data_IF_393738904939
#
_entry.id   IF_393738904939
#
_cell.length_a   1.000
_cell.length_b   1.000
_cell.length_c   1.000
_cell.angle_alpha   90.00
_cell.angle_beta   90.00
_cell.angle_gamma   90.00
#
_symmetry.space_group_name_H-M   'P 1'
#
loop_
_entity.id
_entity.type
_entity.pdbx_description
1 polymer ?
#
# COMPACT_ATOMS: atom_id res chain seq x y z
N UNK A 1 6.25 9.81 -21.86
CA UNK A 1 4.31 9.33 -21.17
C UNK A 1 4.12 10.21 -19.77
N UNK A 2 3.15 11.10 -19.63
CA UNK A 2 2.51 11.83 -18.67
C UNK A 2 2.28 10.67 -17.66
N UNK A 3 3.02 10.85 -16.42
CA UNK A 3 2.84 10.33 -15.15
C UNK A 3 0.78 10.12 -14.71
N UNK A 4 0.10 11.59 -15.05
CA UNK A 4 -0.77 11.75 -14.75
C UNK A 4 -0.85 12.50 -13.28
N UNK A 5 -0.15 13.16 -12.99
CA UNK A 5 0.03 14.31 -12.12
C UNK A 5 1.12 15.40 -12.30
N UNK A 6 1.65 15.85 -13.89
CA UNK A 6 2.30 16.95 -14.10
C UNK A 6 2.12 18.10 -13.60
N UNK A 7 1.00 18.35 -13.20
CA UNK A 7 0.24 19.80 -12.77
C UNK A 7 0.39 19.91 -11.11
N UNK A 8 0.38 18.79 -10.47
CA UNK A 8 0.86 18.45 -9.06
C UNK A 8 2.12 19.12 -8.29
N UNK A 9 3.12 19.00 -9.83
CA UNK A 9 4.56 19.47 -9.10
C UNK A 9 5.15 20.12 -7.72
N UNK A 10 4.20 20.30 -7.35
CA UNK A 10 4.39 21.39 -5.72
C UNK A 10 3.56 21.05 -5.27
N UNK A 11 2.67 19.85 -5.00
CA UNK A 11 1.43 18.90 -3.66
C UNK A 11 2.50 18.18 -3.87
N UNK A 12 2.27 17.27 -2.11
CA UNK A 12 2.31 15.94 -1.68
C UNK A 12 1.77 14.89 -2.20
N UNK A 13 2.08 13.85 -2.29
CA UNK A 13 1.36 12.88 -3.40
C UNK A 13 1.17 11.78 -2.44
N UNK A 14 0.30 11.35 -2.43
CA UNK A 14 -0.12 9.98 -1.47
C UNK A 14 -0.50 8.94 -2.98
N UNK A 15 -0.10 8.03 -2.37
CA UNK A 15 -0.76 6.73 -3.60
C UNK A 15 -1.19 5.94 -2.89
N UNK A 16 -1.98 4.92 -3.72
CA UNK A 16 -1.87 3.41 -3.49
C UNK A 16 -1.71 2.77 -5.11
N UNK A 17 -1.38 1.65 -5.03
CA UNK A 17 -1.34 0.57 -6.30
C UNK A 17 -2.42 -0.47 -5.99
N UNK A 18 -3.40 -0.97 -6.74
CA UNK A 18 -4.05 -2.03 -6.11
C UNK A 18 -5.31 -2.04 -7.02
N UNK A 19 -5.65 -3.09 -7.33
CA UNK A 19 -7.18 -2.91 -7.81
C UNK A 19 -8.36 -2.28 -7.26
N UNK A 20 -9.21 -2.13 -7.52
CA UNK A 20 -10.44 -1.30 -7.18
C UNK A 20 -11.72 -1.96 -7.26
N UNK A 21 -11.71 -2.57 -5.86
CA UNK A 21 -12.75 -3.60 -5.43
C UNK A 21 -12.78 -3.68 -4.07
N UNK A 22 -13.60 -4.04 -3.64
CA UNK A 22 -14.18 -4.01 -1.86
C UNK A 22 -13.23 -4.83 -1.01
N UNK A 23 -12.57 -5.37 -1.07
CA UNK A 23 -11.67 -6.27 -0.34
C UNK A 23 -9.75 -4.83 -0.52
N UNK A 24 -10.17 -4.41 -1.21
CA UNK A 24 -9.12 -3.16 -1.09
C UNK A 24 -9.59 -2.07 -0.13
N UNK A 25 -10.65 -1.90 -0.04
CA UNK A 25 -11.21 -0.49 0.66
C UNK A 25 -10.76 0.27 0.35
N UNK A 26 -10.98 0.34 -0.79
CA UNK A 26 -10.36 2.44 -1.61
C UNK A 26 -11.46 2.97 -1.02
N UNK A 27 -13.42 2.80 -0.84
CA UNK A 27 -14.51 3.42 -0.13
C UNK A 27 -13.59 3.85 1.24
N UNK A 28 -12.90 3.80 1.76
CA UNK A 28 -12.83 4.20 3.13
C UNK A 28 -11.15 4.99 3.32
N UNK A 29 -10.36 4.46 2.02
CA UNK A 29 -9.39 5.54 1.74
C UNK A 29 -9.91 6.72 1.48
N UNK A 30 -10.91 7.03 0.48
CA UNK A 30 -11.43 8.50 -0.30
C UNK A 30 -12.53 8.70 1.35
N UNK A 31 -13.14 8.11 1.96
CA UNK A 31 -13.95 8.55 2.94
C UNK A 31 -12.92 9.14 4.47
N UNK A 32 -11.85 8.67 4.08
CA UNK A 32 -10.52 8.85 5.15
C UNK A 32 -9.89 10.44 4.39
N UNK A 33 -9.47 10.51 3.10
CA UNK A 33 -9.11 11.45 2.55
C UNK A 33 -9.66 12.48 2.09
N UNK A 34 -11.45 12.62 2.41
CA UNK A 34 -11.99 13.64 2.52
C UNK A 34 -11.97 14.46 4.06
N UNK A 35 -11.24 13.75 4.81
CA UNK A 35 -11.04 14.33 6.54
C UNK A 35 -9.95 14.72 6.45
N UNK A 36 -8.86 14.02 5.38
CA UNK A 36 -7.55 14.77 5.44
C UNK A 36 -7.26 16.21 4.83
N UNK A 37 -7.98 16.41 3.79
CA UNK A 37 -7.38 16.91 2.18
C UNK A 37 -8.45 18.41 3.53
N UNK A 38 -9.15 19.00 4.59
CA UNK A 38 -9.33 20.19 5.22
C UNK A 38 -8.57 19.99 6.35
N UNK A 39 -7.25 19.29 6.54
CA UNK A 39 -5.76 19.55 7.26
C UNK A 39 -4.79 19.80 6.85
N UNK A 40 -4.65 19.16 5.65
CA UNK A 40 -3.84 19.30 4.47
C UNK A 40 -3.54 18.84 3.28
N UNK A 41 -3.97 20.60 2.91
CA UNK A 41 -4.58 20.92 1.55
C UNK A 41 -4.00 20.48 0.30
N UNK A 42 -2.49 20.88 0.33
CA UNK A 42 -2.07 20.43 -0.38
C UNK A 42 -0.98 19.20 -0.89
N UNK A 43 -1.86 17.69 -0.28
CA UNK A 43 -1.99 16.68 -0.55
C UNK A 43 -3.07 15.94 -1.65
N UNK A 44 -2.72 15.49 -2.44
CA UNK A 44 -3.02 14.61 -3.51
C UNK A 44 -3.12 13.19 -3.52
N UNK A 45 -4.32 12.45 -3.68
CA UNK A 45 -4.78 10.98 -4.13
C UNK A 45 -4.74 10.68 -5.23
N UNK A 46 -3.26 9.47 -5.24
CA UNK A 46 -3.28 9.05 -6.55
C UNK A 46 -3.54 8.01 -6.55
N UNK A 47 -4.68 7.19 -7.28
CA UNK A 47 -4.78 5.44 -7.44
C UNK A 47 -4.66 5.19 -8.41
N UNK A 48 -3.70 4.18 -8.40
CA UNK A 48 -3.23 3.13 -10.16
C UNK A 48 -3.44 1.74 -9.50
N UNK A 49 -4.50 1.59 -10.82
CA UNK A 49 -5.19 0.14 -10.77
C UNK A 49 -6.77 0.13 -11.51
N UNK A 50 -6.67 -0.90 -12.27
CA UNK A 50 -8.12 -1.11 -12.69
C UNK A 50 -9.36 -2.13 -11.83
N UNK A 51 -10.19 -2.12 -12.43
CA UNK A 51 -11.06 -2.52 -11.47
C UNK A 51 -11.65 -3.90 -12.23
N UNK A 52 -11.97 -5.23 -12.12
CA UNK A 52 -12.43 -5.91 -12.92
C UNK A 52 -14.31 -6.36 -12.94
N UNK A 53 -14.80 -6.42 -13.93
CA UNK A 53 -15.94 -6.08 -14.47
C UNK A 53 -17.14 -6.17 -13.70
N UNK A 54 -16.90 -7.76 -12.58
CA UNK A 54 -18.05 -7.73 -11.06
C UNK A 54 -18.01 -6.75 -10.22
N UNK A 55 -16.80 -5.55 -10.61
CA UNK A 55 -17.01 -4.25 -9.56
C UNK A 55 -16.79 -3.68 -10.17
N UNK A 56 -17.50 -3.34 -11.66
CA UNK A 56 -18.22 -1.98 -12.09
C UNK A 56 -18.67 -1.21 -11.14
N UNK A 57 -19.73 -1.59 -10.53
CA UNK A 57 -20.59 -0.89 -9.47
C UNK A 57 -20.22 -0.22 -8.13
N UNK A 58 -19.41 -1.09 -7.70
CA UNK A 58 -18.37 -0.35 -6.66
C UNK A 58 -17.35 0.29 -7.18
N UNK A 59 -16.55 0.51 -8.62
CA UNK A 59 -15.81 1.73 -9.12
C UNK A 59 -17.14 3.24 -9.57
N UNK A 60 -18.10 2.95 -9.94
CA UNK A 60 -19.04 4.32 -10.08
C UNK A 60 -19.50 4.80 -8.49
N UNK A 61 -19.21 3.81 -7.90
CA UNK A 61 -19.71 4.39 -6.26
C UNK A 61 -18.34 5.31 -5.74
N UNK A 62 -17.69 5.06 -5.95
CA UNK A 62 -16.12 5.25 -5.49
C UNK A 62 -16.25 6.83 -6.47
N UNK A 63 -16.05 6.63 -8.09
CA UNK A 63 -16.28 8.05 -8.63
C UNK A 63 -17.43 8.77 -8.42
N UNK A 64 -18.54 8.55 -8.14
CA UNK A 64 -19.90 9.14 -7.65
C UNK A 64 -19.48 10.18 -5.96
N UNK A 65 -18.74 9.37 -5.33
CA UNK A 65 -18.60 9.89 -3.78
C UNK A 65 -17.29 10.70 -3.82
N UNK A 66 -16.27 10.69 -4.69
CA UNK A 66 -15.11 11.47 -5.20
C UNK A 66 -15.81 13.06 -5.65
N UNK A 67 -16.57 13.00 -6.50
CA UNK A 67 -17.61 14.11 -6.89
C UNK A 67 -18.51 14.70 -5.97
N UNK A 68 -19.43 13.70 -5.25
CA UNK A 68 -19.98 14.25 -4.18
C UNK A 68 -19.37 15.06 -3.06
N UNK A 69 -17.87 14.36 -3.02
CA UNK A 69 -17.15 15.41 -1.82
C UNK A 69 -16.63 16.39 -2.23
N UNK A 70 -16.42 16.57 -3.68
CA UNK A 70 -15.77 17.90 -4.34
C UNK A 70 -14.68 17.32 -4.34
N UNK A 71 -13.90 16.22 -4.17
CA UNK A 71 -12.41 15.56 -4.33
C UNK A 71 -11.86 15.61 -5.62
N UNK A 72 -12.46 16.11 -6.93
CA UNK A 72 -12.11 15.94 -8.34
C UNK A 72 -10.90 16.45 -8.81
N UNK A 73 -10.58 17.85 -8.06
CA UNK A 73 -9.00 18.40 -7.92
C UNK A 73 -8.23 18.03 -7.35
N UNK A 74 -8.39 16.68 -5.94
CA UNK A 74 -7.37 15.86 -5.18
C UNK A 74 -7.35 15.00 -5.78
N UNK A 75 -7.81 13.93 -6.40
CA UNK A 75 -7.72 12.58 -6.35
C UNK A 75 -8.09 12.19 -7.68
N UNK A 76 -6.79 11.46 -7.94
CA UNK A 76 -7.00 10.65 -9.47
C UNK A 76 -7.06 9.28 -9.64
N UNK A 77 -7.85 8.95 -10.36
CA UNK A 77 -7.84 7.55 -10.96
C UNK A 77 -7.13 6.71 -11.93
N UNK A 78 -5.88 6.41 -12.11
CA UNK A 78 -5.21 6.14 -13.28
C UNK A 78 -5.73 5.02 -14.15
N UNK A 79 -6.35 4.61 -13.15
CA UNK A 79 -6.61 2.84 -14.55
C UNK A 79 -5.78 1.86 -14.12
N UNK A 80 -5.37 1.17 -14.77
CA UNK A 80 -4.75 -0.04 -14.89
C UNK A 80 -2.94 0.70 -15.81
N UNK A 81 -2.41 0.57 -15.11
CA UNK A 81 -1.01 1.11 -15.61
C UNK A 81 0.35 -0.54 -15.44
N UNK A 82 1.27 -0.07 -16.86
CA UNK A 82 2.09 -0.61 -17.04
C UNK A 82 3.40 -0.84 -16.10
N UNK A 83 3.69 0.50 -16.44
CA UNK A 83 4.26 1.47 -15.42
C UNK A 83 4.65 1.87 -13.71
N UNK A 84 3.86 1.25 -13.41
CA UNK A 84 2.87 1.57 -11.69
C UNK A 84 4.22 1.40 -10.98
N UNK A 85 5.21 0.57 -11.21
CA UNK A 85 6.38 1.22 -10.58
C UNK A 85 7.44 2.07 -10.49
N UNK A 86 7.01 3.21 -12.04
CA UNK A 86 7.66 4.52 -12.04
C UNK A 86 6.53 5.37 -11.37
N UNK A 87 5.35 5.18 -11.73
CA UNK A 87 4.94 6.08 -10.58
C UNK A 87 4.72 5.69 -8.80
N UNK A 88 4.75 5.38 -9.07
CA UNK A 88 5.24 5.01 -7.05
C UNK A 88 6.17 5.46 -6.82
N UNK A 89 7.33 5.66 -7.28
CA UNK A 89 8.52 6.27 -7.49
C UNK A 89 8.15 7.60 -7.21
N UNK A 90 6.91 8.67 -7.84
CA UNK A 90 6.60 9.89 -7.51
C UNK A 90 5.84 9.94 -6.57
N UNK A 91 5.77 8.93 -5.56
CA UNK A 91 4.91 8.93 -4.33
C UNK A 91 5.50 9.74 -2.79
N UNK A 92 5.02 10.64 -2.34
CA UNK A 92 5.46 11.11 -1.24
C UNK A 92 5.70 9.73 -0.17
N UNK A 93 3.82 9.20 -0.28
CA UNK A 93 3.58 8.43 0.78
C UNK A 93 2.49 7.30 0.04
N UNK A 94 2.87 6.29 0.79
CA UNK A 94 1.86 4.94 -0.20
C UNK A 94 0.90 4.49 1.50
N UNK A 95 0.07 4.29 1.06
CA UNK A 95 -1.42 3.54 1.27
C UNK A 95 -1.76 2.38 1.08
N UNK A 96 -1.91 1.73 2.03
CA UNK A 96 -2.85 0.74 1.60
C UNK A 96 -4.09 0.20 2.85
N UNK A 97 -5.54 0.59 1.91
CA UNK A 97 -6.47 0.53 2.99
C UNK A 97 -7.39 -0.96 3.11
N UNK A 98 -6.39 -1.59 2.41
CA UNK A 98 -7.12 -3.30 2.41
C UNK A 98 -7.75 -3.89 3.80
N UNK A 99 -8.70 -4.62 3.43
CA UNK A 99 -9.45 -5.14 4.54
C UNK A 99 -9.14 -6.65 4.84
N UNK A 100 -8.11 -7.39 3.42
CA UNK A 100 -7.48 -8.61 3.86
C UNK A 100 -6.47 -8.37 2.42
N UNK A 101 -5.35 -9.47 3.17
CA UNK A 101 -4.31 -9.66 2.45
C UNK A 101 -3.34 -10.99 2.81
N UNK A 102 -3.09 -11.58 1.92
CA UNK A 102 -1.94 -12.87 2.40
C UNK A 102 -0.60 -12.16 2.43
N UNK A 103 0.32 -11.67 1.22
CA UNK A 103 1.22 -11.33 1.32
C UNK A 103 1.26 -9.85 0.56
N UNK A 104 1.21 -8.33 1.07
CA UNK A 104 0.92 -7.18 0.45
C UNK A 104 2.15 -6.55 -0.54
N UNK A 105 2.20 -7.19 -1.95
CA UNK A 105 3.45 -7.21 -3.00
C UNK A 105 3.79 -5.42 -3.00
N UNK A 106 2.34 -5.00 -3.36
CA UNK A 106 2.41 -3.55 -3.63
C UNK A 106 3.16 -2.85 -2.20
N UNK A 107 2.97 -3.18 -0.74
CA UNK A 107 3.53 -2.51 0.29
C UNK A 107 5.36 -3.30 -0.28
N UNK A 108 5.68 -4.56 -0.37
CA UNK A 108 7.06 -4.53 -0.52
C UNK A 108 7.42 -4.14 -1.41
N UNK A 109 7.16 -3.61 -2.74
CA UNK A 109 7.86 -2.32 -3.70
C UNK A 109 7.52 -1.04 -2.83
N UNK A 110 6.55 -0.36 -2.04
CA UNK A 110 7.10 0.74 -1.85
C UNK A 110 8.17 0.89 -0.61
N UNK A 111 7.84 0.27 0.19
CA UNK A 111 9.14 -0.38 1.29
C UNK A 111 10.36 0.06 0.18
N UNK A 112 10.59 -1.12 -0.68
CA UNK A 112 11.83 -1.02 -1.98
C UNK A 112 12.37 -0.14 -2.28
N UNK A 113 11.38 1.25 -2.20
CA UNK A 113 11.56 2.37 -2.96
C UNK A 113 11.61 3.32 -1.91
N UNK A 114 12.08 2.75 -0.83
CA UNK A 114 11.77 3.87 0.39
C UNK A 114 10.97 4.54 0.70
N UNK A 115 9.59 4.54 0.26
CA UNK A 115 8.19 5.46 0.46
C UNK A 115 8.05 5.15 1.72
N UNK A 116 7.47 6.09 2.72
CA UNK A 116 6.30 6.13 4.25
C UNK A 116 5.35 5.65 3.69
N UNK A 117 4.84 4.84 4.76
CA UNK A 117 3.52 3.54 4.79
C UNK A 117 2.60 3.83 5.77
N UNK A 118 1.74 4.33 5.25
CA UNK A 118 0.15 3.90 6.06
C UNK A 118 -0.70 2.78 5.52
N UNK A 119 -0.57 1.83 6.84
CA UNK A 119 -1.78 0.76 6.51
C UNK A 119 -2.50 0.22 7.08
N UNK A 120 -3.46 -0.73 6.67
CA UNK A 120 -4.30 -0.69 7.83
C UNK A 120 -4.04 -2.45 8.42
N UNK A 121 -4.28 -2.73 9.67
CA UNK A 121 -3.58 -3.60 11.00
C UNK A 121 -4.26 -5.00 10.03
N UNK A 122 -4.17 -5.25 9.33
CA UNK A 122 -4.47 -6.94 8.73
C UNK A 122 -3.01 -7.91 9.33
N UNK A 123 -2.94 -9.23 8.83
CA UNK A 123 -2.10 -9.88 9.08
C UNK A 123 -0.99 -9.61 7.98
N UNK A 124 -1.66 -9.72 6.89
CA UNK A 124 -0.12 -9.62 6.25
C UNK A 124 0.45 -7.95 5.84
N UNK A 125 -0.18 -7.11 6.26
CA UNK A 125 0.61 -6.40 6.45
C UNK A 125 1.03 -5.83 7.16
N UNK A 126 0.98 -6.15 8.84
CA UNK A 126 1.77 -6.78 9.78
C UNK A 126 2.54 -7.30 10.05
N UNK A 127 3.11 -8.68 9.01
CA UNK A 127 3.87 -9.36 8.65
C UNK A 127 4.77 -8.63 8.07
N UNK A 128 4.73 -7.68 6.90
CA UNK A 128 5.90 -6.62 6.34
C UNK A 128 5.94 -5.64 7.66
N UNK A 129 5.23 -4.73 8.18
CA UNK A 129 5.11 -3.71 8.64
C UNK A 129 5.97 -3.70 10.04
N UNK A 130 5.25 -5.25 10.73
CA UNK A 130 6.06 -5.79 11.87
C UNK A 130 5.26 -4.78 12.96
N UNK A 131 4.44 -4.61 13.02
CA UNK A 131 3.31 -3.95 14.17
C UNK A 131 3.98 -2.14 14.13
N UNK A 132 4.04 -1.57 13.41
CA UNK A 132 4.20 -0.28 13.00
C UNK A 132 6.06 0.02 13.86
N UNK A 133 6.62 -0.76 13.36
CA UNK A 133 8.40 -0.48 13.55
C UNK A 133 8.59 0.32 12.26
N UNK A 134 7.79 -0.19 10.95
CA UNK A 134 8.37 0.09 9.81
C UNK A 134 7.12 0.77 8.49
N UNK A 135 6.44 1.12 9.56
CA UNK A 135 5.39 2.05 9.29
C UNK A 135 4.09 2.49 9.50
N UNK A 136 2.98 2.96 9.50
CA UNK A 136 1.59 3.58 10.99
C UNK A 136 0.63 2.32 10.45
N UNK A 137 0.66 1.79 11.15
CA UNK A 137 -0.46 0.47 10.93
C UNK A 137 -1.74 1.31 12.05
N UNK A 138 -2.96 1.18 11.34
CA UNK A 138 -4.28 1.75 11.79
C UNK A 138 -5.15 0.67 11.45
N UNK A 139 -6.29 0.60 12.47
CA UNK A 139 -7.40 -0.21 12.45
C UNK A 139 -8.42 -0.35 11.19
N UNK A 140 -8.47 -1.34 10.63
CA UNK A 140 -9.06 -1.30 9.23
C UNK A 140 -10.46 -1.27 9.07
N UNK A 141 -11.27 -1.03 8.08
CA UNK A 141 -12.59 -0.72 7.88
C UNK A 141 -12.88 0.83 8.90
N UNK A 142 -11.90 1.25 9.02
CA UNK A 142 -12.39 2.91 10.31
C UNK A 142 -11.14 3.93 9.40
N UNK A 143 -12.39 4.43 8.21
CA UNK A 143 -11.52 5.92 8.01
C UNK A 143 -11.31 7.33 8.77
N UNK A 144 -11.81 7.09 10.27
CA UNK A 144 -11.45 7.54 10.87
C UNK A 144 -9.71 7.70 11.45
N UNK A 145 -9.40 6.28 11.51
CA UNK A 145 -8.31 5.58 12.19
C UNK A 145 -6.99 6.11 10.46
N UNK A 146 -7.57 5.46 9.53
CA UNK A 146 -7.01 5.72 8.41
C UNK A 146 -6.33 7.22 8.45
N UNK A 147 -7.21 8.04 8.15
CA UNK A 147 -7.24 9.73 8.29
C UNK A 147 -6.10 10.19 8.91
N UNK A 148 -6.49 9.70 10.85
CA UNK A 148 -5.32 9.93 11.41
C UNK A 148 -4.21 9.29 11.39
N UNK A 149 -3.66 8.28 11.07
CA UNK A 149 -2.60 7.61 10.32
C UNK A 149 -1.49 8.42 9.32
N UNK A 150 -2.86 9.29 7.90
CA UNK A 150 -2.09 10.20 6.78
C UNK A 150 -1.60 10.89 7.22
N UNK A 151 -2.67 11.59 8.56
CA UNK A 151 -2.18 13.27 8.75
C UNK A 151 -1.03 12.97 9.75
N UNK A 152 -0.41 12.01 10.51
CA UNK A 152 0.41 11.48 11.40
C UNK A 152 1.75 11.32 10.55
N UNK A 153 2.11 10.50 9.11
CA UNK A 153 2.93 10.20 8.42
C UNK A 153 3.15 11.86 7.89
N UNK A 154 2.25 12.45 7.28
CA UNK A 154 2.67 13.63 6.45
C UNK A 154 2.92 15.05 7.73
N UNK A 155 2.92 14.70 8.93
CA UNK A 155 3.77 15.56 9.99
C UNK A 155 5.11 15.21 10.77
N UNK A 156 5.56 14.20 10.22
CA UNK A 156 6.58 13.53 10.30
C UNK A 156 7.80 14.35 9.94
N UNK A 157 9.15 14.36 10.82
CA UNK A 157 10.62 15.23 10.40
C UNK A 157 10.73 14.19 9.24
N UNK A 158 11.59 14.82 8.11
CA UNK A 158 12.85 14.26 7.38
C UNK A 158 13.40 13.46 7.96
N UNK A 159 13.85 13.32 8.68
CA UNK A 159 14.64 12.47 9.35
C UNK A 159 14.28 11.21 10.16
N UNK A 160 12.73 11.28 11.10
CA UNK A 160 11.87 10.43 11.21
C UNK A 160 11.58 9.71 10.01
N UNK A 161 11.26 10.18 8.71
CA UNK A 161 10.76 8.96 7.67
C UNK A 161 12.20 8.40 6.99
N UNK A 162 12.88 9.01 7.23
CA UNK A 162 14.65 8.48 6.75
C UNK A 162 14.63 7.13 7.27
N UNK A 163 14.16 7.56 8.57
CA UNK A 163 14.75 6.20 9.96
C UNK A 163 13.83 5.30 9.59
N UNK A 164 12.88 5.78 9.83
CA UNK A 164 11.45 4.97 9.31
C UNK A 164 11.25 3.91 8.04
N UNK A 165 11.74 4.54 6.89
CA UNK A 165 11.96 3.67 5.59
C UNK A 165 13.14 3.00 5.44
N UNK A 166 14.42 3.26 6.26
CA UNK A 166 15.95 2.84 6.05
C UNK A 166 15.31 1.02 6.28
N UNK A 167 14.53 1.61 7.91
CA UNK A 167 14.57 0.49 9.03
C UNK A 167 13.94 -0.73 7.99
N UNK A 168 12.77 -0.16 7.50
CA UNK A 168 11.83 -1.12 6.77
C UNK A 168 12.65 -1.67 5.95
N UNK A 169 13.37 -1.17 4.91
CA UNK A 169 14.16 -1.51 3.57
C UNK A 169 15.04 -2.82 3.72
N UNK A 170 15.88 -1.94 5.09
CA UNK A 170 17.01 -3.01 5.36
C UNK A 170 16.37 -4.56 6.05
N UNK A 171 15.11 -4.84 6.55
CA UNK A 171 14.27 -5.90 7.23
C UNK A 171 13.92 -6.64 5.87
N UNK A 172 13.00 -5.76 4.51
CA UNK A 172 12.58 -6.60 3.53
C UNK A 172 13.85 -7.20 2.62
N UNK A 173 14.91 -6.43 2.53
CA UNK A 173 15.99 -6.92 2.10
C UNK A 173 16.63 -8.38 2.66
N UNK A 174 16.36 -8.60 3.92
CA UNK A 174 17.12 -9.89 4.51
C UNK A 174 15.86 -10.83 4.70
N UNK A 175 14.78 -10.18 4.75
CA UNK A 175 13.03 -11.57 5.04
C UNK A 175 12.61 -11.61 3.57
N UNK A 176 12.45 -11.00 3.01
CA UNK A 176 11.28 -10.93 1.97
C UNK A 176 12.30 -10.78 0.20
N UNK A 177 13.48 -11.10 0.46
CA UNK A 177 14.22 -11.39 -0.75
C UNK A 177 13.97 -12.79 -1.26
N UNK A 178 13.90 -12.67 -3.07
CA UNK A 178 13.68 -13.73 -3.86
C UNK A 178 15.24 -15.16 -3.22
N UNK A 179 16.01 -14.45 -2.92
CA UNK A 179 17.48 -15.28 -2.59
C UNK A 179 16.89 -16.11 -1.38
N UNK A 180 16.22 -15.35 -0.67
CA UNK A 180 15.72 -15.97 1.16
C UNK A 180 14.35 -16.68 0.46
N UNK A 181 13.60 -16.31 -0.13
CA UNK A 181 12.26 -17.38 -0.49
C UNK A 181 12.95 -18.25 -0.71
N UNK A 182 13.40 -18.21 -2.17
CA UNK A 182 14.21 -19.41 -2.67
C UNK A 182 15.17 -20.61 -1.87
N UNK A 183 15.75 -20.10 -1.01
CA UNK A 183 16.35 -21.03 0.50
C UNK A 183 15.46 -21.14 1.14
N UNK A 184 14.52 -20.91 1.82
CA UNK A 184 13.39 -21.41 2.60
C UNK A 184 12.99 -22.31 1.68
N UNK A 185 12.35 -22.07 0.59
CA UNK A 185 11.55 -23.38 -0.17
C UNK A 185 12.15 -24.40 -0.65
N UNK A 186 13.69 -24.79 -1.02
CA UNK A 186 14.63 -25.53 -0.92
C UNK A 186 14.74 -26.23 0.22
N UNK A 187 15.04 -25.21 1.21
CA UNK A 187 15.16 -26.01 2.46
C UNK A 187 14.12 -26.90 2.73
N UNK A 188 12.62 -26.36 2.85
CA UNK A 188 11.10 -27.16 3.12
C UNK A 188 11.07 -28.38 2.07
N UNK A 189 11.72 -27.98 0.99
CA UNK A 189 11.56 -29.36 0.25
C UNK A 189 12.70 -30.55 0.51
N UNK A 190 13.56 -29.95 0.73
CA UNK A 190 14.43 -31.17 1.23
C UNK A 190 14.63 -32.26 2.49
N UNK A 191 13.78 -31.29 3.52
CA UNK A 191 13.26 -32.17 4.43
C UNK A 191 11.95 -32.71 4.48
N UNK A 192 10.94 -32.45 3.48
CA UNK A 192 10.20 -33.07 3.11
C UNK A 192 10.43 -34.50 2.26
N UNK A 193 11.43 -34.55 1.60
CA UNK A 193 12.11 -35.83 1.01
C UNK A 193 12.88 -36.71 2.42
N UNK A 194 13.75 -36.15 2.69
CA UNK A 194 14.05 -37.41 3.70
C UNK A 194 13.23 -37.65 4.73
N UNK A 195 11.57 -37.01 5.22
CA UNK A 195 11.05 -37.49 5.95
C UNK A 195 10.27 -38.78 4.81
N UNK A 196 10.37 -38.65 3.56
CA UNK A 196 9.47 -39.62 2.69
C UNK A 196 10.65 -41.09 2.76
N UNK A 197 11.75 -40.96 2.78
CA UNK A 197 12.96 -41.97 2.46
C UNK A 197 13.14 -42.45 4.29
N UNK A 198 12.41 -41.85 5.12
CA UNK A 198 11.89 -42.88 6.48
C UNK A 198 10.79 -43.33 6.20
N UNK A 199 10.12 -43.45 5.40
CA UNK A 199 8.64 -44.01 5.59
C UNK A 199 8.76 -45.14 4.81
N UNK A 200 9.84 -45.48 3.83
CA UNK A 200 9.67 -46.45 2.63
C UNK A 200 11.10 -47.73 3.36
N UNK A 201 11.34 -47.52 4.51
CA UNK A 201 12.49 -48.21 5.24
C UNK A 201 11.57 -49.39 6.20
N UNK A 202 10.27 -49.32 5.82
CA UNK A 202 9.60 -49.65 7.08
C UNK A 202 8.38 -51.11 5.86
#
# INVERSE_FOLDING_TARGET
ESIGCDDWKHNKILGTISRISPEKGIHNLISSFSKVIQKVPDLRLIIVGGYPEEHKNYYLKITNFIKKEDLTEHVRILGYRNDALKILKCMDFYISSSLSEGLPISILEAVSSRIPIVATEIAGNKDVLRNSAFGILVEPNSPECLSLGIIRITQLTQNELNILTRNAYNRIKKEFSVEEMTSKTVLLYKKLLRKNDAYEAY
#
